data_IF_010456795466
#
_entry.id   IF_010456795466
#
_cell.length_a   1.000
_cell.length_b   1.000
_cell.length_c   1.000
_cell.angle_alpha   90.00
_cell.angle_beta   90.00
_cell.angle_gamma   90.00
#
_symmetry.space_group_name_H-M   'P 1'
#
loop_
_entity.id
_entity.type
_entity.pdbx_description
1 polymer ?
#
# COMPACT_ATOMS: atom_id res chain seq x y z
N UNK A 1 -8.07 -12.35 -36.29
CA UNK A 1 -9.26 -12.71 -35.71
C UNK A 1 -9.98 -14.29 -35.71
N UNK A 2 -9.22 -14.69 -34.15
CA UNK A 2 -9.58 -15.92 -33.86
C UNK A 2 -10.64 -16.02 -32.22
N UNK A 3 -11.68 -15.81 -32.72
CA UNK A 3 -12.98 -15.92 -32.34
C UNK A 3 -13.33 -16.82 -31.00
N UNK A 4 -12.80 -18.14 -31.29
CA UNK A 4 -13.04 -19.72 -31.09
C UNK A 4 -11.85 -20.58 -30.34
N UNK A 5 -11.24 -19.97 -29.60
CA UNK A 5 -10.65 -20.59 -28.48
C UNK A 5 -11.57 -21.14 -27.35
N UNK A 6 -12.03 -22.40 -27.43
CA UNK A 6 -12.51 -23.36 -26.03
C UNK A 6 -11.87 -23.15 -25.25
N UNK A 7 -12.22 -21.95 -23.90
CA UNK A 7 -11.37 -22.70 -23.11
C UNK A 7 -11.05 -23.52 -22.34
N UNK A 8 -9.67 -23.98 -22.51
CA UNK A 8 -9.20 -25.12 -21.83
C UNK A 8 -8.88 -24.87 -20.15
N UNK A 9 -10.37 -25.29 -19.55
CA UNK A 9 -11.02 -25.22 -18.85
C UNK A 9 -10.22 -26.47 -17.80
N UNK A 10 -8.83 -26.92 -18.01
CA UNK A 10 -8.64 -28.45 -17.67
C UNK A 10 -6.74 -28.00 -17.40
N UNK A 11 -6.53 -27.04 -18.42
CA UNK A 11 -4.80 -26.65 -17.90
C UNK A 11 -4.44 -25.94 -16.84
N UNK A 12 -5.53 -25.28 -15.78
CA UNK A 12 -4.95 -24.65 -14.88
C UNK A 12 -4.58 -25.25 -13.74
N UNK A 13 -5.33 -27.13 -13.65
CA UNK A 13 -5.22 -27.69 -12.55
C UNK A 13 -3.39 -28.09 -12.62
N UNK A 14 -2.95 -27.51 -13.39
CA UNK A 14 -1.00 -28.22 -13.78
C UNK A 14 -0.21 -28.20 -12.81
N UNK A 15 -0.49 -26.68 -12.49
CA UNK A 15 0.32 -25.98 -10.81
C UNK A 15 -0.11 -26.54 -9.68
N UNK A 16 -0.55 -27.27 -9.35
CA UNK A 16 -1.14 -27.38 -8.13
C UNK A 16 -0.21 -27.22 -7.15
N UNK A 17 -0.01 -25.71 -6.37
CA UNK A 17 0.58 -25.42 -5.39
C UNK A 17 1.37 -26.35 -5.00
N UNK A 18 2.59 -26.69 -4.45
CA UNK A 18 2.95 -27.24 -3.23
C UNK A 18 3.08 -26.67 -2.54
N UNK A 19 2.50 -27.30 -0.81
CA UNK A 19 2.20 -26.35 0.32
C UNK A 19 3.43 -25.29 0.68
N UNK A 20 2.44 -24.15 0.03
CA UNK A 20 2.71 -22.99 -0.01
C UNK A 20 2.34 -22.17 0.92
N UNK A 21 3.38 -20.76 1.70
CA UNK A 21 3.51 -20.06 3.10
C UNK A 21 1.98 -19.12 3.02
N UNK A 22 0.97 -19.51 2.27
CA UNK A 22 -0.22 -19.07 2.11
C UNK A 22 -0.96 -20.10 2.95
N UNK A 23 -0.92 -21.77 2.93
CA UNK A 23 -1.52 -22.86 3.91
C UNK A 23 -1.29 -22.49 5.61
N UNK A 24 0.01 -21.83 5.72
CA UNK A 24 -0.31 -21.16 6.95
C UNK A 24 -0.81 -20.22 6.85
N UNK A 25 -0.78 -19.30 6.52
CA UNK A 25 -1.62 -17.91 6.14
C UNK A 25 -3.13 -18.50 6.78
N UNK A 26 -3.62 -19.45 6.40
CA UNK A 26 -5.24 -19.62 6.26
C UNK A 26 -5.29 -20.67 7.76
N UNK A 27 -3.41 -21.66 7.85
CA UNK A 27 -4.31 -21.73 9.42
C UNK A 27 -3.96 -21.18 10.52
N UNK A 28 -3.01 -20.12 10.58
CA UNK A 28 -3.17 -18.95 11.15
C UNK A 28 -3.87 -18.05 11.33
N UNK A 29 -5.28 -18.00 10.50
CA UNK A 29 -6.45 -16.96 10.48
C UNK A 29 -7.45 -17.64 11.53
N UNK A 30 -8.00 -19.18 11.85
CA UNK A 30 -8.74 -19.63 12.82
C UNK A 30 -7.84 -19.44 14.06
N UNK A 31 -6.76 -19.67 13.85
CA UNK A 31 -5.75 -19.30 15.52
C UNK A 31 -5.92 -17.83 16.15
N UNK A 32 -5.68 -17.14 14.91
CA UNK A 32 -5.96 -15.90 15.35
C UNK A 32 -7.22 -15.62 15.79
N UNK A 33 -8.37 -16.05 15.37
CA UNK A 33 -9.97 -15.59 15.84
C UNK A 33 -10.26 -16.64 17.09
N UNK A 34 -9.39 -17.88 17.22
CA UNK A 34 -9.58 -17.79 18.29
C UNK A 34 -8.82 -17.79 19.92
N UNK A 35 -7.73 -16.57 19.51
CA UNK A 35 -7.41 -15.36 20.41
C UNK A 35 -8.08 -14.97 20.61
N UNK A 36 -8.29 -14.00 19.97
CA UNK A 36 -9.37 -13.27 19.98
C UNK A 36 -10.77 -13.52 20.90
N UNK A 37 -11.22 -14.54 20.13
CA UNK A 37 -12.06 -15.33 21.47
C UNK A 37 -11.84 -15.02 22.38
N UNK A 38 -10.93 -15.81 22.95
CA UNK A 38 -9.85 -15.99 24.53
C UNK A 38 -9.88 -14.90 25.14
N UNK A 39 -9.54 -13.92 24.10
CA UNK A 39 -9.16 -12.09 24.64
C UNK A 39 -10.41 -12.20 25.22
N UNK A 40 -12.06 -11.97 24.60
CA UNK A 40 -13.01 -11.38 24.91
C UNK A 40 -13.45 -12.16 26.39
N UNK A 41 -13.55 -13.51 26.29
CA UNK A 41 -13.61 -14.28 27.58
C UNK A 41 -12.67 -13.82 28.44
N UNK A 42 -11.72 -13.40 28.45
CA UNK A 42 -10.87 -13.45 29.73
C UNK A 42 -11.35 -11.63 29.84
N UNK A 43 -11.53 -10.80 28.66
CA UNK A 43 -11.95 -9.81 29.39
C UNK A 43 -13.54 -9.94 30.07
N UNK A 44 -14.53 -10.71 29.58
CA UNK A 44 -15.65 -10.90 30.48
C UNK A 44 -15.49 -11.11 32.04
N UNK A 45 -14.98 -12.26 32.23
CA UNK A 45 -14.20 -12.82 33.48
C UNK A 45 -13.71 -11.48 34.39
N UNK A 46 -12.86 -10.73 33.28
CA UNK A 46 -12.12 -9.91 34.33
C UNK A 46 -12.98 -8.77 34.65
N UNK A 47 -14.06 -8.21 33.92
CA UNK A 47 -15.07 -6.98 33.79
C UNK A 47 -16.10 -7.40 34.72
N UNK A 48 -16.78 -8.81 34.63
CA UNK A 48 -17.24 -8.98 35.79
C UNK A 48 -17.17 -9.17 37.50
N UNK A 49 -15.37 -8.97 37.56
CA UNK A 49 -14.78 -9.27 38.88
C UNK A 49 -14.37 -7.80 38.87
N UNK A 50 -14.37 -6.74 38.07
CA UNK A 50 -13.62 -5.40 38.23
C UNK A 50 -15.23 -5.04 39.08
N UNK A 51 -16.45 -4.93 38.66
CA UNK A 51 -17.36 -4.30 39.47
C UNK A 51 -17.47 -4.82 40.32
N UNK A 52 -17.04 -5.60 41.26
CA UNK A 52 -16.70 -5.62 42.63
C UNK A 52 -15.14 -5.61 43.21
N UNK A 53 -14.33 -5.03 42.55
CA UNK A 53 -13.14 -4.37 42.81
C UNK A 53 -13.42 -2.45 42.91
N UNK A 54 -13.74 -2.05 42.59
CA UNK A 54 -13.86 -0.76 43.00
C UNK A 54 -13.67 -0.34 44.70
N UNK A 55 -13.22 -1.21 44.81
CA UNK A 55 -13.62 -0.58 46.58
C UNK A 55 -12.04 0.45 46.94
N UNK A 56 -12.98 1.44 47.78
CA UNK A 56 -12.03 2.24 48.14
C UNK A 56 -11.30 1.99 49.73
N UNK A 57 -10.47 2.59 49.52
CA UNK A 57 -9.47 1.74 50.79
C UNK A 57 -10.12 2.72 52.12
N UNK A 58 -10.62 2.05 53.32
CA UNK A 58 -11.45 2.67 54.24
C UNK A 58 -10.37 3.56 54.71
N UNK A 59 -11.06 4.95 54.84
CA UNK A 59 -11.02 6.41 54.96
C UNK A 59 -9.30 6.75 54.51
N UNK A 60 -9.11 6.32 52.94
CA UNK A 60 -9.03 7.50 51.95
C UNK A 60 -9.39 7.46 50.66
N UNK A 61 -8.99 8.55 49.68
CA UNK A 61 -9.65 8.81 49.01
C UNK A 61 -9.03 8.25 47.40
N UNK A 62 -7.89 7.50 48.15
CA UNK A 62 -6.84 6.72 47.00
C UNK A 62 -7.64 5.23 46.37
N UNK A 63 -7.98 5.12 45.22
CA UNK A 63 -7.91 3.58 44.70
C UNK A 63 -6.65 2.81 45.28
N UNK A 64 -7.95 1.72 45.90
CA UNK A 64 -6.82 0.23 46.38
C UNK A 64 -5.75 -0.49 45.39
N UNK A 65 -4.58 -0.68 45.22
CA UNK A 65 -3.45 -0.86 44.47
C UNK A 65 -3.84 -2.24 43.90
N UNK A 66 -4.96 -3.11 44.21
CA UNK A 66 -5.70 -4.16 43.57
C UNK A 66 -6.69 -3.28 42.29
N UNK A 67 -7.16 -2.62 42.41
CA UNK A 67 -7.94 -1.66 41.57
C UNK A 67 -7.47 -1.52 40.07
N UNK A 68 -6.15 -0.54 40.50
CA UNK A 68 -4.97 -0.06 39.49
C UNK A 68 -4.81 -1.19 38.62
N UNK A 69 -4.07 -2.12 39.35
CA UNK A 69 -3.26 -3.57 38.64
C UNK A 69 -4.68 -4.08 37.71
N UNK A 70 -5.90 -3.92 38.51
CA UNK A 70 -6.81 -4.63 37.37
C UNK A 70 -7.35 -3.68 36.01
N UNK A 71 -7.36 -2.31 36.37
CA UNK A 71 -7.43 -1.66 35.68
C UNK A 71 -6.06 -1.45 34.40
N UNK A 72 -4.74 -1.82 35.09
CA UNK A 72 -3.71 -2.23 34.03
C UNK A 72 -4.01 -3.32 33.32
N UNK A 73 -4.09 -4.32 33.88
CA UNK A 73 -4.46 -5.74 33.57
C UNK A 73 -5.63 -5.27 32.03
N UNK A 74 -6.61 -4.87 32.06
CA UNK A 74 -7.77 -4.83 31.83
C UNK A 74 -7.12 -3.82 30.67
N UNK A 75 -6.53 -2.80 30.50
CA UNK A 75 -5.88 -1.70 29.56
C UNK A 75 -4.82 -2.78 28.14
N UNK A 76 -3.90 -3.35 28.83
CA UNK A 76 -3.34 -4.49 28.33
C UNK A 76 -3.82 -5.62 27.39
N UNK A 77 -5.19 -6.38 28.01
CA UNK A 77 -5.90 -6.62 27.06
C UNK A 77 -6.76 -5.97 26.14
N UNK A 78 -7.16 -5.32 26.20
CA UNK A 78 -7.68 -4.07 24.72
C UNK A 78 -6.60 -3.62 24.16
N UNK A 79 -5.19 -3.42 24.26
CA UNK A 79 -4.27 -3.12 23.60
C UNK A 79 -3.90 -4.27 22.41
N UNK A 80 -3.68 -5.46 23.24
CA UNK A 80 -3.36 -6.61 22.45
C UNK A 80 -4.52 -6.93 21.72
N UNK A 81 -5.72 -7.22 22.06
CA UNK A 81 -7.22 -7.28 20.84
C UNK A 81 -7.18 -6.35 19.95
N UNK A 82 -6.51 -5.13 20.02
CA UNK A 82 -6.78 -4.30 19.00
C UNK A 82 -5.37 -4.58 18.14
N UNK A 83 -4.48 -5.30 18.68
CA UNK A 83 -3.21 -5.71 17.94
C UNK A 83 -3.80 -7.11 17.16
N UNK A 84 -4.47 -7.89 17.90
CA UNK A 84 -5.15 -9.34 17.03
C UNK A 84 -6.13 -8.73 15.81
N UNK A 85 -7.37 -7.55 16.11
CA UNK A 85 -7.59 -7.22 15.38
C UNK A 85 -7.20 -6.85 14.19
N UNK A 86 -5.90 -6.02 13.85
CA UNK A 86 -5.37 -5.63 12.85
C UNK A 86 -4.73 -6.48 12.39
N UNK A 87 -4.15 -7.59 13.09
CA UNK A 87 -3.43 -8.71 12.10
C UNK A 87 -4.31 -9.75 11.43
N UNK A 88 -5.75 -9.72 12.26
CA UNK A 88 -6.70 -10.25 11.87
C UNK A 88 -7.13 -9.69 9.75
N UNK A 89 -7.61 -8.50 10.33
CA UNK A 89 -7.55 -7.31 8.97
C UNK A 89 -7.04 -7.56 8.14
N UNK A 90 -5.32 -7.27 8.29
CA UNK A 90 -4.21 -7.45 7.18
C UNK A 90 -4.50 -9.03 6.17
N UNK A 91 -4.33 -10.06 7.63
CA UNK A 91 -4.67 -11.64 6.95
C UNK A 91 -5.69 -11.70 5.83
N UNK A 92 -6.82 -11.30 6.34
CA UNK A 92 -7.96 -11.14 5.81
C UNK A 92 -7.87 -10.31 4.25
N UNK A 93 -7.88 -9.04 4.08
CA UNK A 93 -7.51 -8.47 2.66
C UNK A 93 -6.38 -9.06 2.18
N UNK A 94 -5.26 -9.46 2.90
CA UNK A 94 -4.37 -10.41 2.11
C UNK A 94 -4.79 -11.62 1.26
N UNK A 95 -5.66 -12.49 2.13
CA UNK A 95 -6.42 -13.58 1.33
C UNK A 95 -7.71 -13.47 0.19
N UNK A 96 -8.14 -11.96 0.64
CA UNK A 96 -9.05 -11.32 -0.37
C UNK A 96 -8.42 -11.34 -1.72
N UNK A 97 -6.93 -10.49 -1.81
CA UNK A 97 -6.34 -9.98 -2.62
C UNK A 97 -6.07 -11.45 -3.64
N UNK A 98 -5.65 -12.35 -2.82
CA UNK A 98 -5.04 -13.49 -3.84
C UNK A 98 -6.31 -14.44 -4.20
N UNK A 99 -7.56 -14.52 -3.79
CA UNK A 99 -8.75 -14.72 -4.16
C UNK A 99 -9.35 -14.07 -5.08
N UNK A 100 -9.18 -12.74 -5.25
CA UNK A 100 -8.90 -11.66 -6.44
C UNK A 100 -8.30 -12.25 -8.20
N UNK A 101 -6.58 -12.24 -7.93
CA UNK A 101 -5.95 -13.13 -8.60
C UNK A 101 -6.40 -14.11 -8.95
N UNK A 102 -6.62 -15.38 -8.26
CA UNK A 102 -7.51 -16.35 -8.66
C UNK A 102 -8.18 -16.60 -9.61
N UNK A 103 -9.45 -16.10 -9.29
CA UNK A 103 -10.18 -15.93 -10.18
C UNK A 103 -11.06 -15.18 -11.43
N UNK A 104 -9.70 -13.91 -11.72
CA UNK A 104 -10.10 -12.92 -12.67
C UNK A 104 -8.53 -13.21 -13.52
N UNK A 105 -8.63 -14.05 -14.54
CA UNK A 105 -7.17 -13.62 -15.61
C UNK A 105 -7.02 -12.44 -16.05
N UNK A 106 -7.93 -11.63 -15.78
CA UNK A 106 -7.34 -9.86 -16.17
C UNK A 106 -6.37 -9.21 -15.00
N UNK A 107 -6.25 -9.55 -14.10
CA UNK A 107 -5.52 -9.43 -12.74
C UNK A 107 -3.83 -9.88 -13.02
N UNK A 108 -4.13 -11.15 -13.84
CA UNK A 108 -2.58 -11.83 -14.09
C UNK A 108 -1.38 -10.98 -14.90
N UNK A 109 -2.58 -10.22 -16.01
CA UNK A 109 -2.11 -9.46 -16.88
C UNK A 109 -1.92 -7.77 -15.63
N UNK A 110 -2.43 -7.76 -14.56
CA UNK A 110 -1.83 -6.32 -13.75
C UNK A 110 -0.74 -6.96 -13.10
N UNK A 111 -0.86 -8.12 -12.19
CA UNK A 111 0.06 -8.27 -11.55
C UNK A 111 1.63 -8.31 -12.36
N UNK A 112 1.30 -8.76 -14.05
CA UNK A 112 2.56 -8.63 -14.51
C UNK A 112 3.28 -7.27 -14.75
N UNK A 113 2.57 -5.89 -14.61
CA UNK A 113 2.18 -4.60 -15.01
C UNK A 113 2.58 -4.09 -13.64
N UNK A 114 2.19 -4.87 -12.35
CA UNK A 114 2.80 -4.85 -11.36
C UNK A 114 4.02 -4.54 -10.76
N UNK A 115 4.19 -5.96 -10.91
CA UNK A 115 5.88 -6.30 -10.57
C UNK A 115 6.85 -5.54 -11.68
N UNK A 116 6.67 -4.44 -12.41
CA UNK A 116 7.67 -3.81 -13.02
C UNK A 116 7.58 -2.50 -12.63
N UNK A 117 6.19 -1.88 -12.45
CA UNK A 117 5.65 -0.53 -11.98
C UNK A 117 6.17 -0.63 -9.90
N UNK A 118 6.22 -1.95 -9.38
CA UNK A 118 6.49 -1.63 -8.27
C UNK A 118 7.63 -0.77 -7.65
N UNK A 119 9.08 -0.93 -8.16
CA UNK A 119 10.18 0.09 -7.96
C UNK A 119 10.25 0.88 -8.39
N UNK A 120 9.69 1.94 -9.30
CA UNK A 120 9.69 3.17 -9.29
C UNK A 120 8.39 3.82 -8.25
N UNK A 121 7.79 2.77 -8.03
CA UNK A 121 6.37 3.54 -7.18
C UNK A 121 7.16 3.30 -6.21
N UNK A 122 7.97 2.66 -5.03
CA UNK A 122 8.45 2.48 -4.12
C UNK A 122 9.25 3.65 -4.10
N UNK A 123 10.37 4.15 -4.77
CA UNK A 123 10.88 5.32 -4.67
C UNK A 123 10.45 6.60 -5.01
N UNK A 124 9.36 6.73 -5.34
CA UNK A 124 7.93 7.83 -5.33
C UNK A 124 7.51 7.76 -3.78
N UNK A 125 6.91 6.14 -3.38
CA UNK A 125 7.01 6.67 -1.95
C UNK A 125 7.28 7.03 -1.02
N UNK A 126 8.78 6.16 -1.05
CA UNK A 126 9.93 7.01 -0.54
C UNK A 126 9.99 8.33 -0.55
N UNK A 127 10.01 9.22 -1.58
CA UNK A 127 9.96 10.73 -2.20
C UNK A 127 8.88 11.18 -1.35
N UNK A 128 7.92 10.45 -1.09
CA UNK A 128 6.63 11.06 -0.49
C UNK A 128 6.62 11.09 0.92
N UNK A 129 7.28 10.08 1.78
CA UNK A 129 7.05 9.93 2.96
C UNK A 129 8.85 10.96 3.47
N UNK A 130 9.23 11.01 2.80
CA UNK A 130 10.67 11.98 3.01
C UNK A 130 10.43 13.23 3.07
N UNK A 131 9.22 13.85 1.99
CA UNK A 131 8.47 14.92 1.96
C UNK A 131 7.64 15.22 3.48
N UNK A 132 6.63 14.43 3.74
CA UNK A 132 6.11 14.33 4.75
C UNK A 132 6.96 14.12 6.48
N UNK A 133 8.23 13.65 6.19
CA UNK A 133 9.00 13.92 7.43
C UNK A 133 9.90 15.17 7.43
N UNK A 134 9.96 15.94 6.56
CA UNK A 134 11.10 17.52 6.30
C UNK A 134 9.57 18.29 7.10
N UNK A 135 8.50 17.91 6.28
CA UNK A 135 7.05 19.09 6.87
C UNK A 135 7.12 18.81 7.88
N UNK A 136 6.84 17.56 8.49
CA UNK A 136 6.50 17.27 10.51
C UNK A 136 7.72 17.80 10.80
N UNK A 137 9.08 17.49 10.11
CA UNK A 137 9.99 18.50 11.22
C UNK A 137 10.14 19.81 10.96
N UNK A 138 10.11 20.29 10.28
CA UNK A 138 9.76 22.10 9.64
C UNK A 138 8.67 22.25 10.95
N UNK A 139 7.33 21.77 10.83
CA UNK A 139 6.43 21.87 11.55
C UNK A 139 6.69 22.16 13.39
N UNK A 140 7.28 20.87 13.66
CA UNK A 140 7.96 20.39 14.74
C UNK A 140 8.84 21.64 15.93
N UNK A 141 10.28 21.85 14.34
CA UNK A 141 11.03 23.04 15.29
C UNK A 141 9.90 24.21 14.98
N UNK A 142 9.16 24.89 14.24
CA UNK A 142 8.68 25.96 14.53
C UNK A 142 7.60 25.88 15.82
N UNK A 143 7.07 25.00 15.98
CA UNK A 143 5.58 25.34 16.51
C UNK A 143 5.42 24.69 17.56
N UNK A 144 6.44 23.55 18.18
CA UNK A 144 6.54 22.91 19.32
C UNK A 144 6.63 23.59 20.41
N UNK A 145 7.31 24.68 20.87
CA UNK A 145 6.92 25.98 22.06
C UNK A 145 5.69 26.52 22.04
N UNK A 146 5.19 27.04 21.28
CA UNK A 146 3.72 27.69 21.17
C UNK A 146 2.17 26.20 21.32
N UNK A 147 2.59 25.36 20.23
CA UNK A 147 1.28 24.32 20.06
C UNK A 147 1.45 23.15 20.61
N UNK A 148 0.36 22.99 21.72
CA UNK A 148 0.91 21.61 22.65
C UNK A 148 0.46 20.58 21.07
N UNK A 149 -0.22 20.45 20.06
CA UNK A 149 -0.25 19.64 18.91
C UNK A 149 1.37 19.18 18.35
N UNK A 150 1.94 20.27 18.46
CA UNK A 150 3.20 19.89 17.67
C UNK A 150 4.80 19.63 18.61
N UNK A 151 3.90 19.08 20.17
CA UNK A 151 5.51 18.89 21.39
C UNK A 151 6.28 18.10 20.85
N UNK A 152 4.84 16.66 20.13
CA UNK A 152 5.80 15.48 20.33
C UNK A 152 5.98 15.38 18.69
N UNK A 153 7.36 15.01 18.28
CA UNK A 153 7.31 14.93 16.48
C UNK A 153 6.72 13.59 15.96
N UNK A 154 6.16 12.82 16.76
CA UNK A 154 5.36 11.87 16.17
C UNK A 154 3.71 12.85 15.35
N UNK A 155 3.38 13.32 16.76
CA UNK A 155 2.31 14.15 16.25
C UNK A 155 2.71 14.78 15.52
N UNK A 156 3.73 15.90 14.59
CA UNK A 156 3.80 16.95 14.11
C UNK A 156 4.00 16.21 13.16
N UNK A 157 4.24 14.88 12.92
CA UNK A 157 4.43 14.30 11.55
C UNK A 157 2.64 13.96 11.24
N UNK A 158 2.08 13.29 11.65
CA UNK A 158 0.68 12.69 11.67
C UNK A 158 -0.13 13.93 11.17
N UNK A 159 -0.18 15.42 11.99
CA UNK A 159 -0.82 16.58 11.80
C UNK A 159 -0.19 17.02 10.02
N UNK A 160 0.86 16.84 9.90
CA UNK A 160 1.38 17.28 8.45
C UNK A 160 0.27 16.45 7.86
N UNK A 161 0.63 15.26 7.71
CA UNK A 161 -0.36 14.34 7.30
C UNK A 161 -1.78 14.37 7.03
N UNK A 162 -2.28 14.92 8.01
CA UNK A 162 -3.75 15.44 8.35
C UNK A 162 -4.08 16.83 7.25
N UNK A 163 -3.19 18.04 7.73
CA UNK A 163 -3.16 18.97 6.85
C UNK A 163 -3.16 18.79 5.59
N UNK A 164 -2.26 17.59 4.84
CA UNK A 164 -2.32 17.59 3.57
C UNK A 164 -3.49 16.88 2.87
N UNK A 165 -4.24 16.25 3.83
CA UNK A 165 -5.31 15.81 3.43
C UNK A 165 -6.49 16.72 3.61
N UNK A 166 -6.06 18.03 4.58
CA UNK A 166 -7.46 19.08 4.54
C UNK A 166 -8.06 18.83 5.92
N UNK A 167 -7.55 17.87 6.48
CA UNK A 167 -8.46 17.80 8.00
C UNK A 167 -7.87 18.28 9.11
N UNK A 168 -7.07 19.45 8.82
CA UNK A 168 -6.72 19.87 10.19
C UNK A 168 -7.16 20.98 10.99
N UNK A 169 -7.75 20.47 12.60
CA UNK A 169 -8.80 21.03 12.82
C UNK A 169 -8.28 22.81 13.47
N UNK A 170 -6.76 22.59 13.86
CA UNK A 170 -5.94 23.72 14.19
C UNK A 170 -5.69 24.99 13.54
N UNK A 171 -6.10 24.39 12.08
CA UNK A 171 -5.29 25.89 10.78
C UNK A 171 -5.83 27.33 11.61
N UNK A 172 -6.82 27.77 12.32
CA UNK A 172 -7.31 29.19 12.26
C UNK A 172 -6.23 29.82 13.18
N UNK A 173 -5.94 29.18 14.38
CA UNK A 173 -5.23 29.66 15.64
C UNK A 173 -3.91 29.78 14.81
N UNK A 174 -3.31 28.75 14.12
CA UNK A 174 -1.98 29.21 13.45
C UNK A 174 -1.82 29.83 13.00
N UNK A 175 -3.00 30.54 11.88
CA UNK A 175 -3.23 31.47 11.05
C UNK A 175 -3.19 33.21 11.66
N UNK A 176 -4.07 32.84 12.74
CA UNK A 176 -4.30 34.09 13.70
C UNK A 176 -2.93 34.53 13.84
N UNK A 177 -1.64 33.67 14.58
CA UNK A 177 -0.75 33.94 15.31
C UNK A 177 0.41 34.64 14.07
N UNK A 178 0.37 33.52 12.84
CA UNK A 178 1.31 33.35 12.22
C UNK A 178 0.66 33.45 10.34
N UNK A 179 0.18 34.91 10.36
CA UNK A 179 -0.42 34.60 8.99
C UNK A 179 0.07 34.32 7.95
N UNK A 180 1.40 34.95 7.87
CA UNK A 180 2.44 35.02 6.35
C UNK A 180 3.32 33.55 6.58
N UNK A 181 3.54 33.55 7.62
CA UNK A 181 4.58 31.43 7.44
C UNK A 181 3.55 30.76 7.30
N UNK A 182 1.96 30.98 7.98
CA UNK A 182 1.20 29.62 7.70
C UNK A 182 1.14 29.66 6.08
N UNK A 183 0.53 30.94 5.16
CA UNK A 183 0.26 31.04 4.43
C UNK A 183 1.19 30.19 3.27
N UNK A 184 2.73 30.71 3.57
CA UNK A 184 3.68 30.36 2.52
C UNK A 184 3.58 29.04 2.98
N UNK A 185 3.51 28.15 3.98
CA UNK A 185 3.65 26.73 4.40
C UNK A 185 2.31 25.87 3.76
N UNK A 186 1.00 26.62 3.64
CA UNK A 186 -0.07 26.00 2.80
C UNK A 186 0.18 26.22 1.39
N UNK A 187 0.77 27.24 0.60
CA UNK A 187 1.34 27.14 -0.50
C UNK A 187 2.26 26.21 -1.32
N UNK A 188 3.07 25.75 -0.31
CA UNK A 188 4.49 25.12 -0.41
C UNK A 188 3.63 23.97 -0.34
N UNK A 189 2.95 23.86 0.49
CA UNK A 189 2.50 22.15 0.95
C UNK A 189 2.00 21.89 0.01
N UNK A 190 0.52 22.67 -0.77
CA UNK A 190 -0.36 22.51 -1.41
C UNK A 190 0.49 22.39 -2.92
N UNK A 191 1.21 23.25 -3.47
CA UNK A 191 2.56 22.86 -4.91
C UNK A 191 2.98 21.32 -5.05
N UNK A 192 3.97 21.55 -3.47
CA UNK A 192 4.67 20.46 -4.05
C UNK A 192 3.70 19.39 -3.73
N UNK A 193 3.24 19.09 -2.34
CA UNK A 193 2.88 17.46 -2.11
C UNK A 193 1.45 16.81 -2.84
N UNK A 194 0.59 17.76 -2.50
CA UNK A 194 -0.40 17.97 -3.14
C UNK A 194 -0.33 17.89 -5.17
N UNK A 195 0.36 18.67 -5.96
CA UNK A 195 0.24 19.16 -7.29
C UNK A 195 1.54 18.15 -8.19
N UNK A 196 2.55 18.07 -7.61
CA UNK A 196 3.73 17.60 -7.64
C UNK A 196 3.96 15.96 -7.28
N UNK A 197 3.61 16.12 -5.83
CA UNK A 197 4.39 14.37 -5.70
C UNK A 197 3.01 13.22 -5.81
N UNK A 198 1.50 13.85 -5.77
CA UNK A 198 0.49 12.70 -5.84
C UNK A 198 0.43 12.46 -7.41
N UNK A 199 0.49 13.40 -8.18
CA UNK A 199 0.46 13.23 -9.48
C UNK A 199 1.75 12.43 -10.03
N UNK A 200 2.76 12.38 -9.47
CA UNK A 200 3.95 11.70 -10.00
C UNK A 200 3.94 9.70 -9.75
N UNK A 201 2.94 9.85 -9.17
CA UNK A 201 2.48 8.77 -9.02
C UNK A 201 1.67 8.46 -10.27
N UNK A 202 0.20 8.98 -10.41
CA UNK A 202 0.01 8.75 -11.62
C UNK A 202 0.52 8.88 -12.63
N UNK A 203 1.65 9.85 -12.99
CA UNK A 203 2.47 10.08 -14.32
C UNK A 203 3.13 8.74 -14.48
N UNK A 204 3.77 7.94 -12.91
CA UNK A 204 4.73 6.65 -13.64
C UNK A 204 3.43 5.64 -13.94
N UNK A 205 2.51 5.64 -13.58
CA UNK A 205 1.86 4.72 -13.56
C UNK A 205 1.36 4.98 -15.21
N UNK A 206 0.82 6.28 -15.71
CA UNK A 206 0.37 6.36 -17.34
C UNK A 206 1.97 6.36 -18.21
N UNK A 207 3.04 6.57 -17.87
CA UNK A 207 4.26 6.23 -18.67
C UNK A 207 4.73 4.40 -18.95
N UNK A 208 4.55 4.15 -17.85
CA UNK A 208 4.70 2.45 -17.80
C UNK A 208 3.30 1.73 -19.14
N UNK A 209 2.36 2.35 -18.41
CA UNK A 209 1.05 1.94 -19.62
C UNK A 209 1.25 2.31 -20.74
N UNK A 210 1.61 3.71 -21.19
CA UNK A 210 1.93 4.09 -22.50
C UNK A 210 3.52 3.40 -23.01
N UNK A 211 4.20 3.24 -22.61
CA UNK A 211 5.56 1.87 -22.72
C UNK A 211 4.78 0.46 -23.28
N UNK A 212 3.91 0.25 -22.71
CA UNK A 212 2.86 -1.35 -22.71
C UNK A 212 2.89 -1.45 -23.82
N UNK A 213 1.27 0.10 -24.21
CA UNK A 213 0.45 -0.17 -24.98
C UNK A 213 1.61 0.27 -26.61
N UNK A 214 2.52 0.95 -26.40
CA UNK A 214 3.65 1.35 -27.57
C UNK A 214 4.23 -0.19 -27.81
N UNK A 215 4.54 -1.02 -27.08
CA UNK A 215 5.75 -2.48 -27.35
C UNK A 215 4.41 -3.22 -27.80
N UNK A 216 2.78 -3.19 -27.73
CA UNK A 216 1.99 -3.86 -28.29
C UNK A 216 1.67 -3.63 -29.72
N UNK A 217 1.26 -2.45 -29.70
CA UNK A 217 0.99 -1.85 -31.42
C UNK A 217 2.51 -0.97 -31.79
N UNK A 218 3.46 -1.94 -31.58
CA UNK A 218 4.94 -1.92 -32.00
C UNK A 218 5.12 -1.52 -34.25
N UNK A 219 4.28 -2.76 -34.03
CA UNK A 219 4.32 -3.23 -35.80
C UNK A 219 3.54 -2.67 -36.38
N UNK A 220 2.72 -1.60 -35.97
CA UNK A 220 1.39 -1.06 -36.47
C UNK A 220 2.01 1.31 -36.59
N UNK A 221 3.16 0.64 -36.05
CA UNK A 221 3.54 1.82 -36.33
C UNK A 221 3.50 2.53 -37.64
N UNK A 222 3.53 3.68 -38.22
CA UNK A 222 3.84 4.05 -39.56
C UNK A 222 4.76 3.21 -40.46
N UNK A 223 6.07 3.81 -40.02
CA UNK A 223 7.39 3.39 -39.98
C UNK A 223 7.65 2.14 -40.60
N UNK A 224 7.25 0.96 -39.46
CA UNK A 224 7.55 -0.31 -39.78
C UNK A 224 6.29 -1.19 -40.22
N UNK A 225 5.10 -0.75 -40.42
CA UNK A 225 3.87 -0.93 -41.73
C UNK A 225 4.59 -0.40 -42.83
N UNK A 226 5.27 0.23 -43.23
CA UNK A 226 5.85 0.20 -44.44
C UNK A 226 6.70 -0.15 -44.96
N UNK A 227 7.89 -0.89 -43.73
CA UNK A 227 8.71 -1.52 -43.96
C UNK A 227 8.06 -3.52 -44.29
N UNK A 228 7.38 -3.37 -42.99
CA UNK A 228 6.72 -4.58 -43.35
C UNK A 228 5.88 -4.74 -45.07
N UNK A 229 5.49 -3.98 -45.17
CA UNK A 229 4.51 -3.79 -46.50
C UNK A 229 5.48 -4.05 -48.08
N UNK A 230 6.86 -3.21 -47.58
CA UNK A 230 8.00 -3.62 -48.34
C UNK A 230 8.58 -5.12 -48.61
N UNK A 231 8.35 -5.70 -47.27
CA UNK A 231 8.62 -7.21 -47.38
C UNK A 231 7.60 -8.24 -47.84
N UNK A 232 6.86 -8.03 -48.07
CA UNK A 232 5.50 -8.86 -48.15
C UNK A 232 5.25 -9.36 -46.94
N UNK A 233 5.04 -8.79 -45.72
CA UNK A 233 4.83 -9.40 -44.36
C UNK A 233 3.46 -8.48 -43.77
N UNK A 234 2.70 -9.43 -43.64
CA UNK A 234 1.31 -8.84 -42.77
C UNK A 234 2.06 -8.32 -41.54
N UNK A 235 1.12 -6.81 -40.71
CA UNK A 235 1.35 -6.48 -39.68
C UNK A 235 1.57 -7.19 -38.53
N UNK A 236 0.75 -8.35 -38.12
CA UNK A 236 0.80 -9.25 -37.85
C UNK A 236 2.18 -9.69 -37.19
N UNK A 237 2.66 -10.51 -38.57
CA UNK A 237 3.82 -11.18 -38.41
C UNK A 237 4.69 -10.82 -38.95
N UNK A 238 4.96 -9.41 -38.83
CA UNK A 238 6.72 -8.66 -38.64
C UNK A 238 7.14 -7.82 -37.29
N UNK A 239 7.98 -8.89 -37.23
CA UNK A 239 8.44 -8.50 -36.00
C UNK A 239 10.02 -7.70 -36.24
N UNK A 240 9.96 -6.33 -35.78
CA UNK A 240 10.84 -5.35 -36.61
C UNK A 240 12.45 -5.26 -35.71
N UNK A 241 12.39 -6.06 -34.63
CA UNK A 241 14.02 -6.87 -33.79
C UNK A 241 14.15 -7.42 -35.29
N UNK A 242 14.15 -8.19 -35.95
CA UNK A 242 14.76 -9.13 -37.21
C UNK A 242 15.01 -8.14 -38.38
N UNK A 243 14.75 -6.80 -38.30
CA UNK A 243 15.83 -6.00 -39.28
C UNK A 243 17.19 -5.61 -39.43
N UNK A 244 17.56 -6.38 -39.97
CA UNK A 244 19.39 -6.26 -39.22
C UNK A 244 19.94 -7.27 -39.13
N UNK A 245 19.26 -8.83 -38.76
CA UNK A 245 19.71 -9.69 -38.57
C UNK A 245 19.84 -10.78 -40.02
N UNK A 246 21.09 -10.59 -40.94
CA UNK A 246 21.33 -11.26 -41.60
C UNK A 246 21.44 -12.95 -41.09
N UNK A 247 20.14 -13.90 -41.22
CA UNK A 247 20.24 -15.30 -40.45
C UNK A 247 20.93 -16.02 -41.40
N UNK A 248 21.22 -15.75 -42.95
CA UNK A 248 21.82 -16.58 -43.62
C UNK A 248 23.75 -16.31 -43.75
N UNK A 249 23.79 -15.04 -42.92
CA UNK A 249 25.34 -15.07 -42.35
C UNK A 249 25.66 -15.89 -41.10
N UNK A 250 24.74 -16.00 -40.26
CA UNK A 250 25.11 -16.44 -38.86
C UNK A 250 24.79 -17.87 -38.77
N UNK A 251 23.75 -18.51 -39.83
CA UNK A 251 23.91 -19.98 -39.83
C UNK A 251 25.54 -20.76 -40.58
N UNK A 252 25.99 -19.75 -41.80
CA UNK A 252 26.92 -20.01 -42.43
C UNK A 252 28.17 -20.24 -41.25
N UNK A 253 28.21 -18.65 -40.06
CA UNK A 253 29.28 -19.24 -38.76
C UNK A 253 29.03 -20.20 -38.08
N UNK A 254 27.66 -20.53 -37.57
CA UNK A 254 27.88 -21.83 -37.12
C UNK A 254 28.18 -23.17 -37.50
N UNK A 255 27.74 -23.29 -38.78
CA UNK A 255 28.50 -24.16 -39.72
C UNK A 255 29.26 -24.50 -39.76
N UNK A 256 30.38 -23.63 -39.96
CA UNK A 256 31.82 -23.64 -39.60
C UNK A 256 32.87 -24.29 -38.24
#
# INVERSE_FOLDING_TARGET
RRILGCPKACTFEQNRDRCSLWLFVFLLLPAALMVDSSMRLTREDISTNTDKLIQFEPGTESLSTESIKSMYHLTLVEYWRRVVHWVVLILLSSLWLRYLLMFFPQLFYMTSMVTKVKNPLFYVLLCLVGAFLVLGTFLYVMFSSTFPLFRSYFYAVCQAIEFTQGTFEGWYVLYEEHEVLWTIIVILALTLIRFMLNNMVVAVMMSHKKEKDLRQNYSYHRFWAAEASKRGKSKEEFNPATIGENFKESEKERAR
#
